data_IF_236135775419
#
_entry.id   IF_236135775419
#
_cell.length_a   1.000
_cell.length_b   1.000
_cell.length_c   1.000
_cell.angle_alpha   90.00
_cell.angle_beta   90.00
_cell.angle_gamma   90.00
#
_symmetry.space_group_name_H-M   'P 1'
#
loop_
_entity.id
_entity.type
_entity.pdbx_description
1 polymer ?
#
# COMPACT_ATOMS: atom_id res chain seq x y z
N UNK A 1 -15.52 -24.38 26.18
CA UNK A 1 -16.69 -23.42 24.37
C UNK A 1 -15.95 -22.73 23.57
N UNK A 2 -15.68 -22.63 22.72
CA UNK A 2 -14.35 -21.83 21.67
C UNK A 2 -14.92 -20.89 21.81
N UNK A 3 -14.16 -19.37 22.89
CA UNK A 3 -14.04 -18.28 22.50
C UNK A 3 -12.87 -18.46 22.37
N UNK A 4 -12.27 -18.62 21.06
CA UNK A 4 -10.84 -19.37 20.62
C UNK A 4 -10.40 -18.03 19.52
N UNK A 5 -10.10 -17.08 19.73
CA UNK A 5 -8.67 -16.50 19.10
C UNK A 5 -10.08 -15.88 17.52
N UNK A 6 -9.96 -14.99 17.80
CA UNK A 6 -9.91 -13.78 16.10
C UNK A 6 -11.54 -13.05 16.19
N UNK A 7 -11.25 -11.99 16.45
CA UNK A 7 -12.20 -10.81 15.87
C UNK A 7 -12.68 -10.77 14.31
N UNK A 8 -13.53 -10.68 14.00
CA UNK A 8 -13.99 -11.01 12.86
C UNK A 8 -13.50 -9.40 12.24
N UNK A 9 -12.75 -9.35 10.84
CA UNK A 9 -12.16 -8.07 10.20
C UNK A 9 -13.65 -7.31 10.09
N UNK A 10 -13.14 -6.05 10.47
CA UNK A 10 -14.67 -4.94 10.33
C UNK A 10 -14.67 -4.51 8.88
N UNK A 11 -16.11 -3.58 8.69
CA UNK A 11 -16.26 -3.57 7.32
C UNK A 11 -15.43 -2.65 6.82
N UNK A 12 -14.72 -1.58 7.46
CA UNK A 12 -13.76 -0.53 7.19
C UNK A 12 -12.58 -1.28 6.84
N UNK A 13 -11.97 -2.47 7.67
CA UNK A 13 -10.73 -3.62 7.59
C UNK A 13 -11.34 -4.35 6.20
N UNK A 14 -12.30 -4.06 5.67
CA UNK A 14 -12.09 -5.03 4.42
C UNK A 14 -11.76 -4.38 3.36
N UNK A 15 -12.45 -3.31 3.64
CA UNK A 15 -12.78 -2.11 2.58
C UNK A 15 -11.27 -1.64 2.15
N UNK A 16 -10.05 -1.07 3.06
CA UNK A 16 -8.74 -0.81 3.36
C UNK A 16 -8.05 -1.77 2.46
N UNK A 17 -8.25 -3.61 2.74
CA UNK A 17 -7.68 -4.71 2.67
C UNK A 17 -7.74 -4.28 0.77
N UNK A 18 -9.30 -3.94 0.37
CA UNK A 18 -9.80 -4.09 -1.11
C UNK A 18 -9.14 -3.24 -1.40
N UNK A 19 -8.65 -1.70 -1.01
CA UNK A 19 -8.13 -0.81 -1.55
C UNK A 19 -6.89 -1.16 -1.71
N UNK A 20 -5.60 -1.13 -0.51
CA UNK A 20 -4.57 -1.57 -0.94
C UNK A 20 -4.32 -2.72 -1.65
N UNK A 21 -4.92 -3.82 -1.71
CA UNK A 21 -5.14 -4.69 -2.90
C UNK A 21 -4.96 -4.39 -4.16
N UNK A 22 -5.48 -3.63 -4.42
CA UNK A 22 -6.28 -3.11 -6.11
C UNK A 22 -4.80 -2.10 -6.14
N UNK A 23 -4.12 -1.35 -5.54
CA UNK A 23 -3.50 -0.17 -5.57
C UNK A 23 -2.60 -1.02 -5.82
N UNK A 24 -1.65 -1.72 -5.40
CA UNK A 24 -0.15 -2.91 -5.57
C UNK A 24 -0.70 -3.04 -6.92
N UNK A 25 -1.60 -3.96 -7.09
CA UNK A 25 -2.08 -4.63 -8.62
C UNK A 25 -1.88 -3.43 -9.99
N UNK A 26 -2.82 -2.21 -9.40
CA UNK A 26 -2.59 -0.89 -10.66
C UNK A 26 -0.68 -0.67 -10.34
N UNK A 27 -0.44 -0.53 -9.37
CA UNK A 27 1.03 0.06 -9.10
C UNK A 27 2.31 -1.20 -10.57
N UNK A 28 1.69 -2.51 -10.07
CA UNK A 28 2.24 -3.59 -10.97
C UNK A 28 1.75 -3.59 -12.52
N UNK A 29 0.67 -2.96 -12.30
CA UNK A 29 -0.09 -2.48 -14.19
C UNK A 29 1.15 -1.55 -14.60
N UNK A 30 1.07 -0.93 -13.96
CA UNK A 30 2.24 0.69 -14.09
C UNK A 30 3.48 -0.04 -14.34
N UNK A 31 4.41 -0.95 -13.91
CA UNK A 31 5.38 -1.40 -14.32
C UNK A 31 6.22 -1.31 -13.27
N UNK A 32 5.62 -0.80 -11.61
CA UNK A 32 6.21 -0.78 -10.30
C UNK A 32 5.91 -2.14 -9.70
N UNK A 33 6.84 -2.28 -8.67
CA UNK A 33 6.73 -3.29 -7.73
C UNK A 33 7.22 -3.04 -6.35
N UNK A 34 6.38 -3.25 -5.49
CA UNK A 34 6.61 -3.44 -3.78
C UNK A 34 8.32 -3.69 -3.93
N UNK A 35 8.74 -3.28 -3.20
CA UNK A 35 10.04 -3.46 -2.59
C UNK A 35 10.30 -3.63 -1.04
N UNK A 36 9.51 -3.40 -0.21
CA UNK A 36 9.49 -2.72 1.04
C UNK A 36 8.24 -2.40 1.92
N UNK A 37 8.45 -2.32 2.75
CA UNK A 37 7.32 -1.66 4.18
C UNK A 37 8.50 -1.25 4.92
N UNK A 38 8.17 0.22 5.35
CA UNK A 38 8.88 1.50 6.68
C UNK A 38 7.36 0.93 7.53
N UNK A 39 7.47 0.48 9.12
CA UNK A 39 7.08 0.64 10.04
C UNK A 39 7.12 1.72 10.73
N UNK A 40 7.32 2.66 10.64
CA UNK A 40 7.63 4.37 11.46
C UNK A 40 9.31 3.88 12.36
N UNK A 41 10.08 2.72 12.17
CA UNK A 41 11.44 2.13 12.75
C UNK A 41 12.26 1.47 11.93
N UNK A 42 11.72 0.82 11.34
CA UNK A 42 12.52 -0.29 10.45
C UNK A 42 11.89 -0.36 8.87
N UNK A 43 13.30 -0.62 8.16
CA UNK A 43 12.89 -0.85 6.75
C UNK A 43 12.50 -2.55 6.46
N UNK A 44 11.44 -2.89 6.38
CA UNK A 44 11.11 -4.14 6.07
C UNK A 44 11.27 -4.80 4.57
N UNK A 45 12.31 -5.26 3.85
CA UNK A 45 12.02 -5.98 2.51
C UNK A 45 10.85 -6.63 2.23
N UNK A 46 9.83 -6.77 1.38
CA UNK A 46 8.79 -7.28 1.20
C UNK A 46 9.08 -7.66 -0.85
N UNK A 47 8.88 -8.45 -1.36
CA UNK A 47 8.94 -8.77 -2.53
C UNK A 47 7.36 -8.69 -3.23
N UNK A 48 6.38 -9.26 -2.41
CA UNK A 48 5.17 -9.89 -2.55
C UNK A 48 3.93 -8.85 -1.99
N UNK A 49 2.86 -8.60 -3.24
CA UNK A 49 1.70 -8.30 -2.71
C UNK A 49 1.18 -8.48 -0.91
N UNK A 50 1.46 -9.93 -1.13
CA UNK A 50 1.06 -10.81 0.28
C UNK A 50 1.66 -10.18 1.29
N UNK A 51 3.08 -10.17 1.07
CA UNK A 51 3.96 -9.64 2.25
C UNK A 51 3.95 -8.36 2.92
N UNK A 52 3.42 -7.79 1.82
CA UNK A 52 3.12 -6.30 2.14
C UNK A 52 1.38 -6.47 3.38
N UNK A 53 0.82 -6.71 2.91
CA UNK A 53 -0.42 -6.89 3.21
C UNK A 53 -0.60 -7.45 4.29
N UNK A 54 0.04 -8.80 5.17
CA UNK A 54 0.38 -9.19 6.11
C UNK A 54 0.95 -8.21 6.92
N UNK A 55 1.76 -7.02 6.44
CA UNK A 55 2.49 -6.33 7.73
C UNK A 55 1.99 -4.81 8.08
N UNK A 56 1.16 -4.52 6.75
CA UNK A 56 0.45 -2.98 6.81
C UNK A 56 -0.75 -3.49 7.54
N UNK A 57 -1.42 -4.58 7.61
CA UNK A 57 -2.59 -4.64 8.53
C UNK A 57 -1.83 -5.19 10.14
N UNK A 58 -1.24 -5.22 10.35
CA UNK A 58 -0.30 -5.39 11.82
C UNK A 58 -0.08 -4.20 12.25
N UNK A 59 -0.07 -3.15 11.52
CA UNK A 59 0.09 -1.72 12.06
C UNK A 59 -0.85 -0.80 11.73
N UNK A 60 -0.73 0.47 12.72
CA UNK A 60 -1.53 1.82 12.47
C UNK A 60 -1.57 2.34 11.58
N UNK A 61 -0.06 2.47 10.84
CA UNK A 61 0.60 3.34 9.86
C UNK A 61 1.84 2.66 9.67
N UNK A 62 1.56 2.58 7.55
CA UNK A 62 2.92 2.06 7.20
C UNK A 62 3.17 2.77 6.09
N UNK A 63 4.56 2.71 5.56
CA UNK A 63 5.33 3.35 4.50
C UNK A 63 5.24 2.75 3.47
N UNK A 64 4.49 2.02 2.49
CA UNK A 64 4.89 0.88 1.87
C UNK A 64 6.12 1.58 0.15
N UNK A 65 6.68 0.98 0.20
CA UNK A 65 7.82 1.04 -0.55
C UNK A 65 7.86 0.32 -2.21
N UNK A 66 8.05 1.36 -2.98
CA UNK A 66 7.52 1.29 -4.10
C UNK A 66 8.83 1.19 -5.41
N UNK A 67 9.12 0.38 -6.12
CA UNK A 67 10.16 0.94 -6.63
C UNK A 67 9.79 0.24 -8.78
N UNK A 68 10.63 1.18 -9.37
CA UNK A 68 10.56 0.70 -10.94
C UNK A 68 11.50 0.06 -11.35
N UNK A 69 11.27 -1.25 -11.65
CA UNK A 69 12.23 -2.37 -12.37
C UNK A 69 13.36 -1.92 -13.65
N UNK A 70 14.45 -1.77 -13.40
CA UNK A 70 15.67 -1.20 -14.50
C UNK A 70 16.10 0.61 -13.95
N UNK A 71 15.53 0.69 -12.95
CA UNK A 71 16.08 2.26 -12.20
C UNK A 71 17.03 1.55 -10.60
N UNK A 72 17.01 2.89 -10.28
CA UNK A 72 17.35 3.55 -8.64
C UNK A 72 16.21 4.47 -7.80
N UNK A 73 15.08 4.23 -8.46
CA UNK A 73 14.33 5.26 -7.85
C UNK A 73 13.16 4.66 -7.18
N UNK A 74 13.10 5.23 -5.94
CA UNK A 74 12.27 4.45 -4.61
C UNK A 74 11.16 5.53 -4.46
N UNK A 75 9.75 4.95 -4.14
CA UNK A 75 8.74 5.86 -3.92
C UNK A 75 8.07 5.17 -2.32
N UNK A 76 7.45 6.30 -1.61
CA UNK A 76 7.00 5.91 -0.50
C UNK A 76 5.53 5.88 -0.94
N UNK A 77 4.20 5.09 -0.54
CA UNK A 77 2.74 5.33 0.07
C UNK A 77 3.08 5.22 0.98
N UNK A 78 2.10 6.71 2.35
CA UNK A 78 1.23 6.77 3.42
C UNK A 78 0.18 5.94 3.58
N UNK A 79 0.31 4.68 4.44
CA UNK A 79 -1.31 3.99 4.77
C UNK A 79 -1.48 4.19 6.09
N UNK A 80 -1.89 4.81 6.22
CA UNK A 80 -3.06 5.15 7.89
C UNK A 80 -4.17 3.75 7.60
N UNK A 81 -4.23 2.55 8.24
CA UNK A 81 -5.48 1.89 8.57
C UNK A 81 -6.05 2.19 10.14
N UNK A 82 -7.16 2.19 9.45
CA UNK A 82 -8.77 2.57 10.31
C UNK A 82 -9.00 3.70 9.74
N UNK A 83 -8.39 3.88 8.19
CA UNK A 83 -9.10 5.28 7.54
C UNK A 83 -10.14 5.54 6.98
N UNK A 84 -10.35 4.54 7.01
CA UNK A 84 -11.32 3.61 5.70
C UNK A 84 -10.77 3.91 4.34
N UNK A 85 -11.72 5.05 3.75
CA UNK A 85 -11.68 5.24 2.38
C UNK A 85 -10.51 6.18 1.65
N UNK A 86 -10.19 6.78 2.75
CA UNK A 86 -8.74 7.63 2.70
C UNK A 86 -7.65 6.94 3.37
N UNK A 87 -7.78 5.74 3.49
CA UNK A 87 -6.35 5.30 3.96
C UNK A 87 -5.34 5.52 3.14
N UNK A 88 -4.84 5.77 1.81
CA UNK A 88 -4.03 6.10 1.20
C UNK A 88 -3.68 7.69 1.10
N UNK A 89 -2.79 7.99 2.80
CA UNK A 89 -2.68 9.31 2.94
C UNK A 89 -2.33 10.55 2.45
N UNK A 90 -0.86 10.02 1.72
CA UNK A 90 0.11 10.65 0.54
C UNK A 90 1.20 9.91 0.03
N UNK A 91 1.79 10.49 -0.97
CA UNK A 91 2.73 10.00 -1.76
C UNK A 91 3.80 10.50 -1.98
N UNK A 92 5.32 10.24 -2.18
CA UNK A 92 6.27 10.61 -2.66
C UNK A 92 6.23 10.62 -4.09
N UNK A 93 6.92 11.26 -4.86
CA UNK A 93 6.89 11.30 -6.51
C UNK A 93 8.34 12.20 -6.69
N UNK A 94 8.66 11.94 -7.99
CA UNK A 94 10.04 12.39 -8.96
C UNK A 94 9.61 13.42 -9.29
N UNK A 95 10.30 14.76 -9.27
CA UNK A 95 9.82 15.65 -9.98
C UNK A 95 10.03 15.72 -11.41
N UNK A 96 8.94 16.43 -12.19
CA UNK A 96 8.21 16.29 -13.27
C UNK A 96 8.22 14.87 -13.90
N UNK A 97 7.86 13.85 -12.54
CA UNK A 97 7.52 12.32 -13.34
C UNK A 97 8.15 11.81 -14.17
N UNK A 98 9.62 11.82 -13.99
CA UNK A 98 10.53 11.24 -14.56
C UNK A 98 10.00 9.61 -14.99
N UNK A 99 10.09 8.73 -13.86
CA UNK A 99 9.58 7.77 -14.11
C UNK A 99 7.88 7.24 -14.14
N UNK A 100 7.22 8.11 -14.39
CA UNK A 100 5.66 8.19 -14.31
C UNK A 100 4.50 7.72 -13.11
N UNK A 101 5.36 7.20 -11.85
CA UNK A 101 4.54 7.20 -11.04
C UNK A 101 3.58 7.96 -9.96
N UNK A 102 4.05 9.36 -10.37
CA UNK A 102 2.80 10.59 -10.05
C UNK A 102 1.92 9.81 -11.09
N UNK A 103 1.47 10.14 -12.26
CA UNK A 103 0.79 9.86 -13.29
C UNK A 103 0.02 8.37 -12.91
N UNK A 104 1.05 7.46 -12.61
CA UNK A 104 0.11 6.11 -11.79
C UNK A 104 -0.50 6.15 -10.68
N UNK A 105 -0.19 6.99 -9.84
CA UNK A 105 -1.06 7.18 -8.38
C UNK A 105 -2.13 8.16 -8.76
N UNK A 106 -2.35 9.41 -9.66
CA UNK A 106 -3.27 10.25 -10.32
C UNK A 106 -4.34 9.17 -10.87
N UNK A 107 -4.28 8.20 -11.34
CA UNK A 107 -4.86 7.21 -12.07
C UNK A 107 -5.63 6.33 -11.09
N UNK A 108 -5.28 6.46 -9.97
CA UNK A 108 -5.93 5.48 -9.05
C UNK A 108 -6.58 6.08 -8.64
N UNK A 109 -8.35 5.40 -8.41
CA UNK A 109 -9.46 5.61 -7.63
C UNK A 109 -9.80 4.21 -6.61
N UNK A 110 -9.80 4.93 -5.27
CA UNK A 110 -9.87 4.03 -4.18
C UNK A 110 -11.50 4.43 -4.22
N UNK A 111 -12.28 4.78 -4.53
CA UNK A 111 -13.77 5.21 -4.61
C UNK A 111 -14.62 4.12 -5.00
N UNK A 112 -13.72 3.39 -6.51
CA UNK A 112 -14.04 2.40 -7.21
C UNK A 112 -14.49 0.86 -6.25
N UNK A 113 -13.49 1.53 -5.03
CA UNK A 113 -13.67 -0.16 -4.70
C UNK A 113 -14.90 -0.23 -3.05
N UNK A 114 -14.84 0.95 -3.10
CA UNK A 114 -15.81 1.37 -1.90
C UNK A 114 -16.94 0.62 -1.65
#
# INVERSE_FOLDING_TARGET
>A
MLRRFGHKVSPNGKLERRIVANLIAHLEAGGFQVIGLYDGDDLTAVTTAKEAMELIFNLDEASLRIGKAGTDIDHGILLIVGNGIDIVSDYTYSEGDSDGFSAVMGAFDAEAFA
#
